data_IF_022480803114
#
_entry.id   IF_022480803114
#
_cell.length_a   1.000
_cell.length_b   1.000
_cell.length_c   1.000
_cell.angle_alpha   90.00
_cell.angle_beta   90.00
_cell.angle_gamma   90.00
#
_symmetry.space_group_name_H-M   'P 1'
#
loop_
_entity.id
_entity.type
_entity.pdbx_description
1 polymer ?
#
# COMPACT_ATOMS: atom_id res chain seq x y z
N UNK A 1 -10.33 3.76 -6.56
CA UNK A 1 -8.74 3.75 -7.50
C UNK A 1 -9.25 3.10 -8.95
N UNK A 2 -9.97 3.63 -9.89
CA UNK A 2 -9.65 3.01 -11.06
C UNK A 2 -8.96 3.62 -12.05
N UNK A 3 -8.19 4.72 -11.56
CA UNK A 3 -6.67 5.22 -12.23
C UNK A 3 -5.73 4.41 -12.33
N UNK A 4 -5.36 3.51 -11.08
CA UNK A 4 -4.31 2.76 -10.93
C UNK A 4 -4.26 1.44 -11.48
N UNK A 5 -5.89 1.52 -11.66
CA UNK A 5 -6.06 -0.25 -12.18
C UNK A 5 -6.05 0.53 -13.60
N UNK A 6 -6.18 1.19 -14.36
CA UNK A 6 -6.58 1.58 -15.76
C UNK A 6 -4.89 1.67 -16.25
N UNK A 7 -4.03 2.96 -15.48
CA UNK A 7 -2.71 3.03 -15.62
C UNK A 7 -1.93 1.51 -16.03
N UNK A 8 -1.92 0.85 -14.62
CA UNK A 8 -1.06 -0.66 -14.64
C UNK A 8 -1.47 -1.32 -16.40
N UNK A 9 -3.04 -1.76 -16.53
CA UNK A 9 -3.61 -2.85 -17.63
C UNK A 9 -2.71 -1.61 -18.71
N UNK A 10 -2.30 -0.24 -18.88
CA UNK A 10 -1.86 0.03 -20.16
C UNK A 10 0.04 0.40 -20.17
N UNK A 11 0.35 0.04 -18.91
CA UNK A 11 1.57 -0.22 -19.16
C UNK A 11 2.43 -1.14 -18.14
N UNK A 12 2.22 -2.22 -17.71
CA UNK A 12 2.43 -3.07 -17.10
C UNK A 12 2.09 -4.38 -17.23
N UNK A 13 0.84 -4.05 -18.34
CA UNK A 13 0.59 -5.87 -19.07
C UNK A 13 -0.23 -6.22 -18.05
N UNK A 14 -1.18 -5.58 -17.09
CA UNK A 14 -2.38 -6.48 -16.30
C UNK A 14 -3.78 -6.56 -16.72
N UNK A 15 -4.49 -6.80 -16.51
CA UNK A 15 -5.84 -7.07 -16.42
C UNK A 15 -7.04 -7.06 -15.10
N UNK A 16 -6.49 -5.82 -14.71
CA UNK A 16 -7.04 -5.59 -13.51
C UNK A 16 -8.65 -4.95 -13.88
N UNK A 17 -9.82 -5.45 -13.31
CA UNK A 17 -11.08 -4.57 -13.26
C UNK A 17 -10.90 -3.02 -12.69
N UNK A 18 -11.19 -1.93 -13.17
CA UNK A 18 -11.39 -0.36 -12.70
C UNK A 18 -12.20 -0.88 -11.76
N UNK A 19 -13.27 -1.41 -11.67
CA UNK A 19 -14.71 -1.38 -10.72
C UNK A 19 -14.01 -2.31 -9.44
N UNK A 20 -13.00 -1.72 -8.68
CA UNK A 20 -12.63 -1.70 -7.30
C UNK A 20 -13.58 -2.40 -6.13
N UNK A 21 -13.79 -3.69 -5.64
CA UNK A 21 -14.98 -3.64 -4.53
C UNK A 21 -13.95 -3.32 -3.29
N UNK A 22 -15.16 -3.39 -2.10
CA UNK A 22 -14.94 -2.80 -1.02
C UNK A 22 -14.98 -3.86 0.00
N UNK A 23 -14.10 -4.36 0.84
CA UNK A 23 -14.14 -5.71 1.63
C UNK A 23 -13.93 -5.13 3.25
N UNK A 24 -14.76 -5.68 4.45
CA UNK A 24 -14.25 -5.70 5.43
C UNK A 24 -13.42 -6.51 5.87
N UNK A 25 -12.51 -5.91 6.96
CA UNK A 25 -11.27 -6.66 7.50
C UNK A 25 -11.66 -8.41 8.08
N UNK A 26 -12.68 -8.29 8.35
CA UNK A 26 -13.35 -9.67 9.39
C UNK A 26 -14.45 -10.03 8.25
N UNK A 27 -14.36 -10.30 7.00
CA UNK A 27 -14.97 -10.84 6.20
C UNK A 27 -13.52 -12.30 5.28
N UNK A 28 -14.50 -13.20 5.09
CA UNK A 28 -13.56 -13.90 4.13
C UNK A 28 -13.53 -13.47 3.06
N UNK A 29 -14.60 -12.52 2.87
CA UNK A 29 -14.32 -12.20 0.93
C UNK A 29 -12.39 -11.74 0.72
N UNK A 30 -11.79 -11.03 1.58
CA UNK A 30 -10.49 -10.89 1.51
C UNK A 30 -9.79 -11.93 0.88
N UNK A 31 -10.51 -13.04 0.78
CA UNK A 31 -9.53 -14.28 0.44
C UNK A 31 -9.61 -14.21 -0.93
N UNK A 32 -10.64 -13.64 -1.63
CA UNK A 32 -11.02 -13.77 -2.72
C UNK A 32 -9.82 -12.62 -3.52
N UNK A 33 -9.53 -11.52 -3.01
CA UNK A 33 -8.55 -10.71 -3.40
C UNK A 33 -6.80 -11.01 -3.09
N UNK A 34 -6.05 -11.27 -3.72
CA UNK A 34 -4.62 -10.71 -3.72
C UNK A 34 -3.89 -10.06 -3.23
N UNK A 35 -4.66 -8.89 -3.56
CA UNK A 35 -4.37 -7.72 -2.65
C UNK A 35 -5.13 -6.76 -2.45
N UNK A 36 -5.17 -5.86 -1.67
CA UNK A 36 -6.00 -5.71 -0.12
C UNK A 36 -5.08 -3.88 -0.24
N UNK A 37 -6.12 -3.13 -0.46
CA UNK A 37 -5.21 -1.76 -0.28
C UNK A 37 -5.80 -0.84 0.73
N UNK A 38 -5.73 -0.49 1.73
CA UNK A 38 -6.32 0.36 2.89
C UNK A 38 -5.90 1.75 2.83
N UNK A 39 -6.58 2.69 2.80
CA UNK A 39 -5.91 3.88 2.97
C UNK A 39 -7.25 4.97 4.46
N UNK A 40 -6.68 5.80 4.34
CA UNK A 40 -7.82 6.88 5.26
C UNK A 40 -7.48 7.97 6.29
N UNK A 41 -7.49 8.68 6.80
CA UNK A 41 -7.41 9.54 7.62
C UNK A 41 -7.83 9.17 9.33
N UNK A 42 -7.34 8.85 9.94
CA UNK A 42 -6.89 9.08 11.88
C UNK A 42 -7.27 7.66 12.48
N UNK A 43 -8.61 7.25 13.00
CA UNK A 43 -8.48 5.96 14.00
C UNK A 43 -8.87 4.72 12.84
N UNK A 44 -7.66 3.82 12.96
CA UNK A 44 -7.91 2.51 12.99
C UNK A 44 -8.19 1.71 13.89
N UNK A 45 -9.01 0.72 14.18
CA UNK A 45 -9.14 -0.17 15.17
C UNK A 45 -9.87 -1.31 14.64
N UNK A 46 -8.80 -2.29 14.59
CA UNK A 46 -9.27 -3.68 14.40
C UNK A 46 -9.89 -4.52 16.11
N UNK A 47 -10.72 -5.14 15.47
CA UNK A 47 -10.80 -6.23 17.15
C UNK A 47 -9.66 -7.16 16.55
N UNK A 48 -10.25 -8.04 17.52
CA UNK A 48 -8.97 -9.22 17.88
C UNK A 48 -9.31 -10.79 16.60
N UNK A 49 -10.63 -10.62 16.38
CA UNK A 49 -11.38 -11.04 15.07
C UNK A 49 -10.60 -10.95 13.70
N UNK A 50 -10.89 -9.42 13.51
CA UNK A 50 -10.13 -9.62 12.45
C UNK A 50 -8.57 -8.79 12.63
N UNK A 51 -7.96 -8.88 13.44
CA UNK A 51 -6.23 -8.90 13.27
C UNK A 51 -6.22 -10.11 12.87
N UNK A 52 -6.79 -11.24 13.19
CA UNK A 52 -6.18 -12.39 13.42
C UNK A 52 -6.80 -12.60 12.03
N UNK A 53 -7.82 -12.42 11.39
CA UNK A 53 -8.26 -12.87 9.73
C UNK A 53 -7.30 -12.63 8.53
N UNK A 54 -7.00 -10.99 9.00
CA UNK A 54 -5.98 -10.29 8.41
C UNK A 54 -4.51 -10.89 8.42
N UNK A 55 -4.22 -11.56 9.52
CA UNK A 55 -2.90 -12.28 9.71
C UNK A 55 -2.96 -13.72 8.79
N UNK A 56 -4.18 -14.47 9.21
CA UNK A 56 -4.44 -15.19 8.02
C UNK A 56 -4.52 -14.93 6.46
N UNK A 57 -4.82 -13.85 6.24
CA UNK A 57 -4.94 -13.51 4.21
C UNK A 57 -3.54 -13.64 4.50
N UNK A 58 -2.60 -12.82 4.84
CA UNK A 58 -0.95 -12.59 5.01
C UNK A 58 -0.43 -13.26 4.90
N UNK A 59 -0.53 -14.59 5.44
CA UNK A 59 0.31 -15.78 5.69
C UNK A 59 -0.26 -16.66 4.36
N UNK A 60 -1.84 -16.41 4.22
CA UNK A 60 -1.96 -17.08 2.92
C UNK A 60 -1.63 -17.06 1.54
N UNK A 61 -0.99 -15.69 1.36
CA UNK A 61 -0.24 -15.19 0.19
C UNK A 61 -0.96 -14.19 0.25
N UNK A 62 -1.73 -13.48 0.69
CA UNK A 62 -2.32 -12.21 0.51
C UNK A 62 -1.33 -10.95 0.92
N UNK A 63 -1.40 -10.14 0.22
CA UNK A 63 -0.66 -8.60 0.30
C UNK A 63 -1.55 -7.55 0.34
N UNK A 64 -1.12 -6.69 2.01
CA UNK A 64 -1.51 -5.76 1.95
C UNK A 64 -1.09 -4.52 2.04
N UNK A 65 -1.60 -3.60 1.39
CA UNK A 65 -0.63 -2.12 1.07
C UNK A 65 -1.62 -1.43 2.18
N UNK A 66 -1.27 -0.60 3.03
CA UNK A 66 -1.61 0.82 3.70
C UNK A 66 -0.72 1.83 3.92
N UNK A 67 -1.81 2.94 3.26
CA UNK A 67 -1.58 3.98 2.92
C UNK A 67 -2.20 5.48 3.76
N UNK A 68 -0.68 5.82 4.48
CA UNK A 68 -1.09 6.76 5.47
C UNK A 68 -1.69 8.55 4.54
N UNK A 69 -3.14 8.89 4.52
CA UNK A 69 -3.43 10.25 3.26
C UNK A 69 -3.28 10.99 4.82
N UNK A 70 -2.87 11.34 5.97
CA UNK A 70 -2.21 12.07 6.64
C UNK A 70 -3.28 11.65 8.60
N UNK A 71 -2.27 11.30 9.21
CA UNK A 71 -2.69 11.25 10.73
C UNK A 71 -3.00 9.68 11.14
N UNK A 72 -3.08 8.89 10.20
CA UNK A 72 -3.26 7.18 10.54
C UNK A 72 -1.89 6.63 11.34
N UNK A 73 -0.75 6.93 11.11
CA UNK A 73 0.38 6.74 11.88
C UNK A 73 -0.03 5.88 13.40
N UNK A 74 -0.02 7.16 14.08
CA UNK A 74 -0.30 6.60 15.34
C UNK A 74 -1.13 5.71 15.84
N UNK A 75 -2.50 5.26 15.12
CA UNK A 75 -3.48 4.08 15.17
C UNK A 75 -2.94 3.15 14.70
N UNK A 76 -2.82 3.16 12.98
CA UNK A 76 -2.29 2.28 12.53
C UNK A 76 -0.97 1.31 12.96
N UNK A 77 0.01 1.58 13.69
CA UNK A 77 1.09 1.08 13.86
C UNK A 77 0.76 -0.16 15.39
N UNK A 78 0.19 0.10 16.23
CA UNK A 78 -0.60 -0.80 17.13
C UNK A 78 -1.65 -1.76 16.66
N UNK A 79 -1.92 -1.43 15.67
CA UNK A 79 -2.67 -2.43 14.63
C UNK A 79 -2.00 -3.26 13.91
N UNK A 80 -1.02 -2.81 13.68
CA UNK A 80 0.06 -3.89 12.91
C UNK A 80 1.03 -4.84 13.97
N UNK A 81 1.23 -3.63 14.93
CA UNK A 81 1.77 -4.89 15.79
C UNK A 81 0.58 -5.96 16.43
N UNK A 82 -0.58 -5.78 16.63
CA UNK A 82 -1.98 -6.36 16.97
C UNK A 82 -1.82 -7.59 16.20
N UNK A 83 -1.97 -7.14 14.30
CA UNK A 83 -1.64 -8.36 13.51
C UNK A 83 -0.33 -9.03 13.48
N UNK A 84 0.90 -8.71 13.63
CA UNK A 84 1.88 -9.61 14.10
C UNK A 84 2.63 -8.75 15.58
N UNK A 85 2.18 -9.56 16.51
CA UNK A 85 3.25 -9.36 18.24
C UNK A 85 4.33 -9.68 18.10
N UNK A 86 5.09 -10.72 17.28
CA UNK A 86 6.21 -11.24 17.07
C UNK A 86 7.01 -10.76 15.85
N UNK A 87 6.86 -10.08 14.95
CA UNK A 87 6.95 -9.03 14.17
C UNK A 87 7.86 -7.50 13.93
N UNK A 88 8.70 -7.49 13.70
CA UNK A 88 8.99 -6.22 13.59
C UNK A 88 8.50 -5.74 12.36
N UNK A 89 7.90 -4.15 11.92
CA UNK A 89 7.52 -3.55 11.68
C UNK A 89 9.14 -2.47 11.08
N UNK A 90 9.56 -2.98 9.99
CA UNK A 90 10.98 -2.76 9.35
C UNK A 90 10.54 -1.11 8.67
N UNK A 91 11.67 -0.47 8.41
CA UNK A 91 11.85 0.50 7.17
C UNK A 91 12.62 -0.27 6.29
N UNK A 92 11.79 0.35 4.67
CA UNK A 92 12.48 -0.78 4.06
C UNK A 92 13.58 0.39 3.25
N UNK A 93 14.69 -0.35 3.03
CA UNK A 93 15.74 0.63 2.10
C UNK A 93 15.15 1.02 0.75
N UNK A 94 15.88 1.86 0.16
CA UNK A 94 15.83 2.18 -1.11
C UNK A 94 16.27 0.93 -2.35
N UNK A 95 16.91 0.25 -1.96
CA UNK A 95 17.80 -1.01 -2.87
C UNK A 95 16.47 -2.00 -2.42
N UNK A 96 15.33 -1.97 -1.86
CA UNK A 96 14.41 -2.55 -1.96
C UNK A 96 13.87 -2.55 -3.04
N UNK A 97 13.64 -4.65 -3.87
CA UNK A 97 13.05 -4.88 -4.80
C UNK A 97 11.58 -3.74 -5.63
N UNK A 98 10.99 -3.80 -4.34
CA UNK A 98 9.48 -2.83 -4.48
C UNK A 98 9.64 -1.20 -5.55
N UNK A 99 11.21 -0.96 -5.13
CA UNK A 99 10.89 0.61 -5.90
C UNK A 99 11.75 0.68 -6.94
N UNK A 100 12.30 -1.05 -7.45
CA UNK A 100 13.30 -0.80 -8.61
C UNK A 100 12.25 -2.05 -9.61
N UNK A 101 11.14 -2.26 -9.73
CA UNK A 101 10.30 -3.26 -10.59
C UNK A 101 10.29 -2.86 -11.91
N UNK A 102 9.40 -2.24 -12.15
CA UNK A 102 8.96 -1.54 -13.49
C UNK A 102 9.52 -0.12 -14.04
N UNK A 103 9.66 0.49 -12.79
CA UNK A 103 9.94 1.85 -12.30
C UNK A 103 11.15 2.09 -11.73
N UNK A 104 11.71 3.00 -12.26
CA UNK A 104 12.92 2.88 -10.76
C UNK A 104 13.24 4.22 -9.97
N UNK A 105 12.97 3.89 -8.63
CA UNK A 105 12.96 5.16 -7.59
C UNK A 105 14.47 4.71 -7.10
N UNK A 106 15.34 5.52 -7.41
CA UNK A 106 16.37 5.21 -6.56
C UNK A 106 16.60 5.48 -4.99
N UNK A 107 15.66 6.53 -4.68
CA UNK A 107 15.25 7.03 -3.43
C UNK A 107 14.34 6.56 -2.87
N UNK A 108 13.69 5.44 -3.35
CA UNK A 108 12.78 4.89 -2.42
C UNK A 108 11.62 5.38 -2.30
N UNK A 109 10.87 5.13 -2.03
CA UNK A 109 9.15 6.02 -1.84
C UNK A 109 9.40 7.40 -2.08
N UNK A 110 8.46 7.58 -3.51
CA UNK A 110 8.16 8.92 -3.83
C UNK A 110 7.74 9.78 -2.55
N UNK A 111 7.84 11.26 -2.25
CA UNK A 111 6.85 12.06 -2.04
C UNK A 111 6.09 12.63 -2.61
N UNK A 112 4.22 12.67 -2.57
CA UNK A 112 3.61 12.99 -3.46
C UNK A 112 2.94 14.31 -3.12
N UNK A 113 2.59 13.88 -1.69
CA UNK A 113 2.13 15.00 -0.65
C UNK A 113 2.60 15.88 0.40
N UNK A 114 2.72 16.85 0.82
CA UNK A 114 3.80 17.49 2.10
C UNK A 114 2.78 17.53 3.02
N UNK A 115 3.50 16.64 4.01
CA UNK A 115 2.39 17.00 5.43
C UNK A 115 3.10 17.66 6.55
N UNK A 116 3.97 16.80 7.01
CA UNK A 116 4.81 17.40 8.57
C UNK A 116 6.36 17.91 7.84
N UNK A 117 6.84 18.26 6.91
CA UNK A 117 8.43 18.05 6.60
C UNK A 117 9.11 17.24 6.67
N UNK A 118 8.61 16.08 6.38
CA UNK A 118 9.25 14.92 7.27
C UNK A 118 9.51 14.20 5.65
N UNK A 119 10.82 13.20 5.78
CA UNK A 119 10.84 12.59 4.44
C UNK A 119 9.48 11.27 3.90
N UNK A 120 9.27 11.11 3.29
CA UNK A 120 8.27 9.40 2.68
C UNK A 120 9.14 8.40 3.44
N UNK A 121 8.55 7.61 3.60
CA UNK A 121 8.76 6.47 4.46
C UNK A 121 8.03 5.40 4.20
N UNK A 122 8.68 4.14 4.00
CA UNK A 122 7.72 2.67 3.51
C UNK A 122 8.17 1.75 4.43
N UNK A 123 7.50 0.68 5.53
CA UNK A 123 7.77 0.15 6.47
C UNK A 123 6.84 -1.36 5.78
N UNK A 124 7.70 -2.40 6.20
CA UNK A 124 7.02 -3.59 5.54
C UNK A 124 7.45 -4.81 7.39
N UNK A 125 5.95 -5.73 6.54
CA UNK A 125 6.14 -7.04 7.50
C UNK A 125 6.85 -7.89 6.12
N UNK A 126 8.16 -8.51 7.33
CA UNK A 126 8.39 -9.12 6.22
C UNK A 126 8.50 -10.91 6.88
N UNK A 127 7.87 -11.97 5.77
CA UNK A 127 7.02 -13.07 6.42
C UNK A 127 7.84 -14.18 5.22
N UNK A 128 8.55 -15.11 6.18
CA UNK A 128 9.49 -16.39 5.37
C UNK A 128 10.35 -15.59 4.13
N UNK A 129 10.81 -14.28 4.10
CA UNK A 129 11.55 -13.53 2.97
C UNK A 129 10.69 -12.93 1.87
N UNK A 130 9.37 -13.00 2.25
CA UNK A 130 8.37 -12.01 1.40
C UNK A 130 7.84 -10.76 1.92
N UNK A 131 7.76 -9.44 1.34
CA UNK A 131 7.23 -8.95 1.89
C UNK A 131 5.77 -8.66 2.01
N UNK A 132 4.84 -9.26 3.15
CA UNK A 132 3.52 -9.27 3.06
C UNK A 132 2.84 -8.13 3.69
N UNK A 133 3.09 -6.78 3.92
CA UNK A 133 2.57 -5.57 4.62
C UNK A 133 3.10 -4.27 4.00
N UNK A 134 2.78 -3.65 3.07
CA UNK A 134 3.44 -2.23 2.54
C UNK A 134 3.02 -1.56 3.69
N UNK A 135 3.50 -0.34 4.57
CA UNK A 135 3.13 0.62 5.29
C UNK A 135 3.78 1.70 4.35
N UNK A 136 2.57 2.53 3.73
CA UNK A 136 3.54 3.95 3.09
C UNK A 136 2.94 5.23 3.92
N UNK A 137 4.14 5.57 4.69
CA UNK A 137 4.07 7.00 5.52
C UNK A 137 4.68 8.42 4.94
N UNK A 138 4.11 9.89 5.19
CA UNK A 138 4.36 10.95 4.63
C UNK A 138 4.75 10.70 3.56
N UNK A 139 3.86 10.19 2.37
CA UNK A 139 3.80 10.00 0.85
C UNK A 139 3.00 10.40 0.10
N UNK A 140 1.36 9.87 0.81
CA UNK A 140 0.15 9.98 0.29
C UNK A 140 0.14 9.45 -1.43
N UNK A 141 0.23 8.32 -1.77
CA UNK A 141 0.06 7.43 -3.03
C UNK A 141 -1.05 7.46 -3.64
N UNK A 142 -2.53 7.96 -2.69
CA UNK A 142 -3.97 7.90 -2.59
C UNK A 142 -3.64 9.19 -3.68
N UNK A 143 -3.38 10.53 -3.05
CA UNK A 143 -3.69 11.86 -4.06
C UNK A 143 -3.29 11.34 -5.55
N UNK A 144 -2.29 11.16 -5.98
CA UNK A 144 -2.09 10.50 -6.98
C UNK A 144 -2.59 9.49 -8.00
N UNK A 145 -3.20 8.42 -7.26
CA UNK A 145 -4.22 7.83 -7.37
C UNK A 145 -6.01 8.23 -7.89
N UNK A 146 -6.19 9.54 -7.15
CA UNK A 146 -7.45 9.93 -7.07
C UNK A 146 -8.04 11.06 -8.65
N UNK A 147 -8.85 11.01 -8.78
CA UNK A 147 -9.06 12.14 -10.26
C UNK A 147 -8.47 13.27 -9.79
N UNK A 148 -8.03 14.09 -11.15
CA UNK A 148 -7.09 15.05 -11.45
C UNK A 148 -7.83 16.39 -10.62
N UNK A 149 -9.40 15.90 -10.58
CA UNK A 149 -10.03 17.23 -9.62
C UNK A 149 -10.45 16.81 -8.36
N UNK A 150 -10.09 16.07 -7.87
CA UNK A 150 -9.67 15.89 -6.67
C UNK A 150 -8.66 16.30 -5.46
N UNK A 151 -7.64 16.21 -6.02
CA UNK A 151 -6.41 16.67 -6.28
C UNK A 151 -5.60 17.44 -7.19
N UNK A 152 -5.28 18.99 -6.80
CA UNK A 152 -4.94 19.77 -8.14
C UNK A 152 -2.87 19.65 -8.13
N UNK A 153 -2.81 18.40 -8.40
CA UNK A 153 -1.34 17.81 -8.14
C UNK A 153 -0.48 18.09 -9.53
N UNK A 154 0.59 18.20 -9.78
CA UNK A 154 0.64 18.65 -11.09
C UNK A 154 1.17 16.90 -11.19
N UNK A 155 0.79 16.99 -13.09
CA UNK A 155 0.93 15.90 -13.67
C UNK A 155 2.44 14.79 -13.56
N UNK A 156 3.30 15.37 -13.41
CA UNK A 156 4.42 14.08 -13.00
C UNK A 156 4.14 14.00 -11.67
N UNK A 157 3.84 14.68 -10.83
CA UNK A 157 3.80 13.64 -9.36
C UNK A 157 2.64 12.98 -9.24
N UNK A 158 1.49 13.17 -9.97
CA UNK A 158 0.72 12.27 -9.99
C UNK A 158 1.34 10.59 -11.04
N UNK A 159 1.69 11.18 -12.00
CA UNK A 159 2.58 10.15 -12.66
C UNK A 159 3.66 9.53 -11.59
N UNK A 160 4.58 10.10 -10.68
CA UNK A 160 5.30 9.24 -9.93
C UNK A 160 4.89 8.45 -8.68
N UNK A 161 3.50 8.80 -8.68
CA UNK A 161 2.33 7.84 -7.51
C UNK A 161 1.97 6.76 -8.45
N UNK A 162 1.52 6.89 -9.67
CA UNK A 162 1.28 5.70 -10.65
C UNK A 162 2.26 4.53 -10.68
N UNK A 163 3.25 5.42 -11.53
CA UNK A 163 4.63 4.33 -11.32
C UNK A 163 4.64 3.59 -10.11
N UNK A 164 4.88 4.21 -8.86
CA UNK A 164 5.00 3.77 -7.38
C UNK A 164 3.85 2.78 -7.16
N UNK A 165 2.54 3.21 -7.44
CA UNK A 165 1.38 2.08 -7.49
C UNK A 165 1.82 0.63 -8.62
N UNK A 166 2.18 0.85 -9.88
CA UNK A 166 2.12 -0.41 -10.49
C UNK A 166 3.53 -1.27 -9.96
N UNK A 167 4.63 -0.34 -9.80
CA UNK A 167 5.54 -1.45 -8.46
C UNK A 167 5.10 -2.07 -7.59
N UNK A 168 4.16 -1.75 -6.80
CA UNK A 168 3.74 -1.95 -5.71
C UNK A 168 2.60 -3.55 -6.32
N UNK A 169 2.00 -3.53 -7.64
CA UNK A 169 1.05 -4.22 -7.72
C UNK A 169 1.52 -5.38 -8.36
N UNK A 170 3.19 -4.97 -9.47
CA UNK A 170 4.04 -5.83 -9.93
C UNK A 170 4.77 -6.79 -8.67
N UNK A 171 5.33 -5.98 -8.13
CA UNK A 171 5.88 -6.66 -6.69
C UNK A 171 4.63 -7.82 -6.07
N UNK A 172 3.73 -7.76 -5.59
CA UNK A 172 2.31 -8.63 -5.22
C UNK A 172 2.50 -9.42 -5.98
N UNK A 173 2.24 -9.49 -7.57
CA UNK A 173 1.69 -10.37 -7.78
C UNK A 173 2.91 -11.19 -9.04
N UNK A 174 4.31 -11.23 -8.48
CA UNK A 174 5.70 -11.23 -9.52
C UNK A 174 6.53 -12.43 -8.67
N UNK A 175 6.37 -12.76 -7.26
CA UNK A 175 7.05 -13.51 -6.20
C UNK A 175 6.56 -14.91 -6.16
#
# INVERSE_FOLDING_TARGET
MPNLAIFCNQTINTNIDPNIPEVEPGSQDIFNYPFIHMTGHGNVIFSDFEAANIRKYLESGGFLHIDDNYGMDPFIRPQIKKIFPDIELIELPPSHPIFSQYFNFPNGLPKIHEHDGKPPQAFGIILNGRLVLLYTYECDLGDGWESEEVHNDPPEVRLKALQMGANIIHYAFNL
#
